data_IF_005267606400
#
_entry.id   IF_005267606400
#
_cell.length_a   1.000
_cell.length_b   1.000
_cell.length_c   1.000
_cell.angle_alpha   90.00
_cell.angle_beta   90.00
_cell.angle_gamma   90.00
#
_symmetry.space_group_name_H-M   'P 1'
#
loop_
_entity.id
_entity.type
_entity.pdbx_description
1 polymer ?
#
# COMPACT_ATOMS: atom_id res chain seq x y z
N UNK A 1 21.22 4.13 9.68
CA UNK A 1 22.47 3.01 9.16
C UNK A 1 22.56 2.61 9.91
N UNK A 2 22.89 1.13 9.67
CA UNK A 2 23.58 0.02 10.51
C UNK A 2 24.91 0.67 11.45
N UNK A 3 25.34 -0.36 12.68
CA UNK A 3 26.14 0.35 13.43
C UNK A 3 27.61 0.46 12.62
N UNK A 4 27.90 -0.72 11.54
CA UNK A 4 28.31 -0.70 10.66
C UNK A 4 28.86 -0.36 9.29
N UNK A 5 28.36 1.00 9.20
CA UNK A 5 28.67 1.77 7.70
C UNK A 5 27.48 1.40 6.79
N UNK A 6 27.17 -0.26 6.67
CA UNK A 6 26.41 -0.70 6.10
C UNK A 6 25.14 -0.20 5.60
N UNK A 7 24.55 -0.22 4.57
CA UNK A 7 23.11 0.11 3.71
C UNK A 7 22.14 -0.96 4.85
N UNK A 8 20.73 -0.58 4.81
CA UNK A 8 19.61 -1.68 5.53
C UNK A 8 19.54 -2.91 4.58
N UNK A 9 19.72 -2.17 3.51
CA UNK A 9 18.88 -3.42 2.46
C UNK A 9 19.99 -3.41 1.58
N UNK A 10 21.22 -3.90 1.90
CA UNK A 10 22.53 -4.02 0.58
C UNK A 10 22.50 -5.47 0.05
N UNK A 11 22.10 -5.26 -0.80
CA UNK A 11 21.89 -7.02 -2.16
C UNK A 11 21.10 -7.64 -1.37
N UNK A 12 19.70 -6.51 -0.97
CA UNK A 12 18.70 -7.68 -0.65
C UNK A 12 17.49 -7.20 -1.96
N UNK A 13 16.73 -8.03 -2.52
CA UNK A 13 15.79 -7.99 -3.39
C UNK A 13 14.55 -7.73 -2.75
N UNK A 14 14.21 -6.33 -2.82
CA UNK A 14 12.83 -6.06 -2.72
C UNK A 14 11.64 -5.36 -3.94
N UNK A 15 10.58 -6.41 -3.79
CA UNK A 15 9.65 -5.96 -5.01
C UNK A 15 8.70 -4.97 -4.43
N UNK A 16 8.51 -3.86 -4.75
CA UNK A 16 6.90 -3.14 -4.45
C UNK A 16 6.36 -3.22 -6.33
N UNK A 17 4.85 -3.52 -5.24
CA UNK A 17 3.52 -3.44 -6.29
C UNK A 17 2.70 -2.33 -6.26
N UNK A 18 2.53 -1.47 -7.54
CA UNK A 18 2.03 -0.31 -8.05
C UNK A 18 3.12 0.68 -7.63
N UNK A 19 4.68 0.25 -7.95
CA UNK A 19 5.82 0.95 -7.65
C UNK A 19 6.20 2.52 -8.86
N UNK A 20 4.89 2.29 -9.43
CA UNK A 20 5.10 3.51 -10.80
C UNK A 20 4.76 4.98 -10.34
N UNK A 21 3.83 4.75 -9.31
CA UNK A 21 3.94 6.73 -8.67
C UNK A 21 3.52 6.51 -7.14
N UNK A 22 3.51 7.62 -6.24
CA UNK A 22 2.93 8.37 -5.17
C UNK A 22 3.56 7.25 -4.04
N UNK A 23 3.02 6.59 -3.31
CA UNK A 23 3.64 5.77 -2.22
C UNK A 23 4.62 4.76 -2.49
N UNK A 24 4.07 4.19 -3.82
CA UNK A 24 4.96 3.27 -4.13
C UNK A 24 6.51 3.70 -5.06
N UNK A 25 6.32 4.67 -5.70
CA UNK A 25 7.65 5.51 -5.78
C UNK A 25 8.42 6.05 -4.88
N UNK A 26 8.04 6.50 -3.45
CA UNK A 26 8.83 6.87 -2.50
C UNK A 26 9.12 5.75 -1.99
N UNK A 27 8.93 4.85 -1.73
CA UNK A 27 9.23 3.11 -1.32
C UNK A 27 10.67 2.78 -1.87
N UNK A 28 9.90 2.48 -3.55
CA UNK A 28 11.28 2.54 -4.30
C UNK A 28 12.29 3.24 -4.19
N UNK A 29 12.69 4.66 -4.46
CA UNK A 29 13.27 5.08 -3.94
C UNK A 29 14.29 5.42 -2.86
N UNK A 30 13.49 4.78 -1.75
CA UNK A 30 13.97 4.19 -0.28
C UNK A 30 14.76 3.57 -0.45
N UNK A 31 14.06 2.03 -0.58
CA UNK A 31 14.71 1.12 -0.62
C UNK A 31 15.91 1.24 -1.52
N UNK A 32 16.13 1.43 -2.68
CA UNK A 32 17.33 1.86 -3.23
C UNK A 32 18.81 2.75 -2.78
N UNK A 33 17.93 4.05 -2.46
CA UNK A 33 19.45 4.53 -1.19
C UNK A 33 19.79 3.83 -0.51
N UNK A 34 18.75 3.00 0.31
CA UNK A 34 19.45 1.80 1.68
C UNK A 34 19.97 0.35 0.87
N UNK A 35 20.18 0.61 -0.13
CA UNK A 35 21.19 -0.54 -1.09
C UNK A 35 20.56 -1.75 -1.50
N UNK A 36 19.25 -1.74 -1.67
CA UNK A 36 18.25 -2.97 -2.43
C UNK A 36 18.26 -2.52 -3.54
N UNK A 37 17.71 -3.51 -3.77
CA UNK A 37 17.73 -4.31 -5.98
C UNK A 37 16.26 -4.59 -5.59
N UNK A 38 15.90 -3.16 -6.36
CA UNK A 38 14.28 -3.06 -6.65
C UNK A 38 14.10 -3.54 -7.67
N UNK A 39 12.80 -4.17 -7.60
CA UNK A 39 11.91 -4.76 -8.74
C UNK A 39 10.42 -3.99 -8.55
N UNK A 40 10.19 -2.99 -9.14
CA UNK A 40 9.57 -1.54 -9.65
C UNK A 40 8.04 -2.33 -10.54
N UNK A 41 7.15 -2.93 -9.88
CA UNK A 41 6.36 -3.81 -10.09
C UNK A 41 5.15 -2.66 -10.38
N UNK A 42 4.35 -2.27 -11.70
CA UNK A 42 3.23 -1.75 -12.18
C UNK A 42 2.25 -2.04 -13.22
N UNK A 43 0.92 -2.07 -13.43
CA UNK A 43 0.03 -2.16 -14.75
C UNK A 43 0.71 -1.24 -15.87
N UNK A 44 1.10 -0.14 -15.38
CA UNK A 44 1.55 0.74 -16.13
C UNK A 44 3.55 0.71 -16.63
N UNK A 45 3.98 -0.15 -17.31
CA UNK A 45 5.34 -0.22 -17.40
C UNK A 45 6.16 1.04 -17.78
N UNK A 46 5.91 1.93 -18.41
CA UNK A 46 6.57 3.16 -18.64
C UNK A 46 6.67 3.62 -17.73
N UNK A 47 5.34 3.46 -16.37
CA UNK A 47 5.92 4.29 -15.23
C UNK A 47 6.94 3.71 -14.18
N UNK A 48 6.62 2.66 -14.22
CA UNK A 48 7.58 1.64 -13.71
C UNK A 48 9.29 1.15 -14.10
N UNK A 49 9.07 1.88 -15.49
CA UNK A 49 10.75 1.99 -15.88
C UNK A 49 11.61 3.51 -15.27
N UNK A 50 10.34 4.21 -15.30
CA UNK A 50 11.03 5.51 -15.05
C UNK A 50 11.07 5.77 -13.83
N UNK A 51 11.15 5.11 -13.00
CA UNK A 51 11.25 5.27 -11.59
C UNK A 51 12.32 3.90 -11.14
N UNK A 52 12.18 3.35 -11.83
CA UNK A 52 13.74 2.41 -11.74
C UNK A 52 14.50 2.92 -12.15
N UNK A 53 14.48 4.16 -13.38
CA UNK A 53 15.65 4.72 -13.83
C UNK A 53 15.96 5.89 -12.44
N UNK A 54 15.07 6.39 -12.14
CA UNK A 54 15.44 7.14 -10.62
C UNK A 54 15.72 6.43 -9.81
N UNK A 55 16.01 5.06 -9.73
CA UNK A 55 16.63 4.30 -8.19
C UNK A 55 18.19 4.65 -8.25
N UNK A 56 18.61 4.86 -7.01
CA UNK A 56 20.27 4.70 -7.46
C UNK A 56 20.34 3.32 -7.10
N UNK A 57 21.65 2.68 -7.81
CA UNK A 57 21.63 1.51 -7.85
C UNK A 57 21.02 0.35 -8.73
N UNK A 58 21.07 -0.79 -8.46
CA UNK A 58 19.91 -1.74 -8.98
C UNK A 58 18.85 -1.79 -9.05
N UNK A 59 18.15 -1.51 -10.31
CA UNK A 59 16.35 -1.66 -9.88
C UNK A 59 15.79 -1.41 -11.52
N UNK A 60 14.92 -2.48 -11.37
CA UNK A 60 14.47 -2.59 -12.89
C UNK A 60 13.09 -2.73 -12.59
N UNK A 61 11.84 -1.75 -13.69
CA UNK A 61 10.39 -2.26 -13.87
C UNK A 61 9.97 -3.26 -14.40
N UNK A 62 8.74 -3.97 -14.09
CA UNK A 62 8.06 -5.04 -14.54
C UNK A 62 6.44 -4.48 -14.97
N UNK A 63 5.98 -4.66 -15.77
CA UNK A 63 4.80 -4.70 -16.43
C UNK A 63 3.91 -5.89 -15.40
N UNK A 64 3.24 -5.31 -14.28
CA UNK A 64 2.16 -6.25 -14.05
C UNK A 64 1.45 -6.04 -13.44
N UNK A 65 0.14 -6.72 -13.48
CA UNK A 65 -1.17 -6.50 -13.12
C UNK A 65 -1.49 -7.70 -11.52
N UNK A 66 -1.14 -6.77 -10.81
CA UNK A 66 -1.49 -8.15 -9.72
C UNK A 66 -2.83 -8.57 -9.58
N UNK A 67 -3.72 -8.26 -9.91
CA UNK A 67 -4.66 -9.32 -10.20
C UNK A 67 -5.12 -10.18 -11.17
N UNK A 68 -3.93 -10.22 -12.23
CA UNK A 68 -3.61 -11.27 -12.64
C UNK A 68 -2.45 -12.11 -12.20
N UNK A 69 -2.99 -13.28 -12.04
CA UNK A 69 -2.14 -14.54 -11.07
C UNK A 69 -1.03 -15.22 -11.91
N UNK A 70 -1.32 -15.18 -13.35
CA UNK A 70 0.07 -15.67 -14.42
C UNK A 70 0.72 -14.47 -14.34
N UNK A 71 0.28 -12.75 -14.75
CA UNK A 71 1.09 -11.70 -15.10
C UNK A 71 1.99 -12.29 -13.64
N UNK A 72 1.56 -11.80 -12.31
CA UNK A 72 2.54 -11.85 -11.20
C UNK A 72 3.32 -13.12 -11.30
N UNK A 73 2.78 -14.18 -11.26
CA UNK A 73 4.15 -15.42 -11.92
C UNK A 73 4.96 -15.42 -12.61
N UNK A 74 4.78 -14.46 -13.49
CA UNK A 74 6.07 -14.32 -15.27
C UNK A 74 6.85 -13.07 -14.21
N UNK A 75 6.13 -11.86 -13.68
CA UNK A 75 6.94 -10.78 -12.97
C UNK A 75 7.73 -11.86 -11.89
N UNK A 76 7.40 -12.13 -10.85
CA UNK A 76 7.93 -13.13 -10.06
C UNK A 76 9.54 -14.01 -10.68
N UNK A 77 9.54 -14.37 -11.74
CA UNK A 77 10.26 -15.37 -12.03
C UNK A 77 11.49 -14.32 -12.91
N UNK A 78 10.90 -13.01 -13.73
CA UNK A 78 11.80 -12.56 -14.29
C UNK A 78 12.47 -11.80 -13.24
N UNK A 79 12.03 -11.09 -12.01
CA UNK A 79 12.77 -10.11 -10.83
C UNK A 79 13.53 -11.25 -10.31
N UNK A 80 13.07 -12.52 -9.55
CA UNK A 80 14.43 -13.82 -9.48
C UNK A 80 15.47 -14.20 -10.79
N UNK A 81 15.00 -13.78 -12.10
CA UNK A 81 16.42 -14.08 -12.99
C UNK A 81 17.40 -13.11 -13.41
N UNK A 82 16.63 -11.77 -13.13
CA UNK A 82 17.36 -10.46 -13.34
C UNK A 82 17.80 -10.13 -12.04
N UNK A 83 17.25 -10.16 -10.86
CA UNK A 83 17.68 -9.04 -9.54
C UNK A 83 18.44 -10.68 -8.25
N UNK A 84 17.61 -11.94 -8.56
CA UNK A 84 17.52 -12.55 -7.52
C UNK A 84 16.70 -12.64 -6.79
N UNK A 85 16.48 -13.40 -6.04
CA UNK A 85 15.39 -14.45 -4.73
C UNK A 85 14.86 -13.26 -4.03
N UNK A 86 13.73 -12.94 -4.25
CA UNK A 86 12.99 -11.98 -3.25
C UNK A 86 12.95 -12.09 -1.76
N UNK A 87 13.71 -11.03 -0.97
CA UNK A 87 13.35 -11.22 0.11
C UNK A 87 12.99 -10.18 0.92
N UNK A 88 12.57 -8.96 0.41
CA UNK A 88 11.51 -8.02 0.77
C UNK A 88 9.74 -7.88 -0.64
N UNK A 89 9.05 -8.19 0.26
CA UNK A 89 7.55 -7.60 -0.23
C UNK A 89 6.65 -6.40 0.08
N UNK A 90 6.71 -5.31 -1.14
CA UNK A 90 5.58 -4.30 -0.58
C UNK A 90 4.46 -4.49 -1.04
N UNK A 91 3.33 -5.11 -0.90
CA UNK A 91 2.53 -5.18 -1.40
C UNK A 91 1.29 -3.77 -1.20
N UNK A 92 1.74 -2.95 -2.52
CA UNK A 92 0.57 -1.69 -2.39
C UNK A 92 0.31 -1.25 -3.19
N UNK A 93 0.01 -2.37 -4.54
CA UNK A 93 -0.66 -1.64 -5.71
C UNK A 93 -2.28 -1.57 -4.91
N UNK A 94 -2.90 -0.70 -5.45
CA UNK A 94 -4.18 -0.03 -5.08
C UNK A 94 -4.95 0.83 -5.90
N UNK A 95 -6.10 0.94 -6.11
CA UNK A 95 -6.89 1.86 -7.04
C UNK A 95 -7.92 2.35 -5.96
N UNK A 96 -8.48 3.52 -6.49
CA UNK A 96 -9.60 4.21 -5.76
C UNK A 96 -10.66 4.25 -6.95
N UNK A 97 -11.32 4.13 -6.45
CA UNK A 97 -12.78 4.60 -7.08
C UNK A 97 -13.53 6.08 -7.02
N UNK A 98 -13.29 6.51 -8.26
CA UNK A 98 -13.94 8.05 -8.48
C UNK A 98 -15.11 8.20 -8.58
N UNK A 99 -16.07 8.29 -7.52
CA UNK A 99 -17.31 8.26 -7.33
C UNK A 99 -17.73 9.74 -6.86
N UNK A 100 -18.16 10.40 -8.14
CA UNK A 100 -18.32 12.15 -8.20
C UNK A 100 -19.65 12.01 -7.39
N UNK A 101 -20.71 11.59 -8.16
CA UNK A 101 -21.93 11.68 -7.22
C UNK A 101 -22.13 11.12 -5.56
N UNK A 102 -20.75 10.36 -4.83
CA UNK A 102 -20.85 10.10 -3.44
C UNK A 102 -20.37 11.38 -2.91
N UNK A 103 -19.44 12.13 -3.62
CA UNK A 103 -18.60 13.04 -3.60
C UNK A 103 -19.64 14.30 -2.87
N UNK A 104 -20.38 14.40 -4.06
CA UNK A 104 -21.45 15.48 -4.44
C UNK A 104 -22.28 15.12 -3.05
N UNK A 105 -22.90 14.23 -3.12
CA UNK A 105 -23.81 13.69 -1.93
C UNK A 105 -22.80 14.00 -0.64
N UNK A 106 -21.57 13.96 -0.48
CA UNK A 106 -21.11 13.66 1.00
C UNK A 106 -20.66 15.91 1.29
N UNK A 107 -20.51 16.50 0.21
CA UNK A 107 -20.62 17.73 0.17
C UNK A 107 -21.91 18.31 0.70
N UNK A 108 -23.05 18.17 0.57
CA UNK A 108 -24.75 18.54 0.90
C UNK A 108 -24.53 18.45 2.05
N UNK A 109 -24.06 16.78 2.58
CA UNK A 109 -24.36 16.48 3.92
C UNK A 109 -23.29 16.93 4.90
N UNK A 110 -22.10 17.44 4.68
CA UNK A 110 -21.31 18.45 5.10
C UNK A 110 -22.20 19.97 5.49
N UNK A 111 -22.50 20.34 4.38
CA UNK A 111 -23.45 21.90 4.61
C UNK A 111 -24.65 21.58 5.00
N UNK A 112 -25.77 20.54 4.77
CA UNK A 112 -26.43 20.58 6.00
C UNK A 112 -26.32 20.38 7.78
N UNK A 113 -24.91 19.54 7.85
CA UNK A 113 -24.44 19.38 9.29
C UNK A 113 -23.98 20.78 9.91
N UNK A 114 -23.39 21.76 8.73
CA UNK A 114 -22.75 23.27 9.40
C UNK A 114 -23.98 23.97 9.34
N UNK A 115 -25.27 23.94 8.95
CA UNK A 115 -26.93 24.54 8.73
C UNK A 115 -27.55 24.28 9.45
N UNK A 116 -27.09 23.28 10.49
CA UNK A 116 -29.10 22.42 10.92
C UNK A 116 -29.89 22.12 10.40
N UNK A 117 -29.10 21.54 8.91
CA UNK A 117 -30.29 20.75 7.85
C UNK A 117 -30.88 19.57 8.26
N UNK A 118 -31.34 19.23 7.27
CA UNK A 118 -31.65 17.31 7.57
C UNK A 118 -30.38 16.48 6.41
N UNK A 119 -30.24 15.70 7.50
CA UNK A 119 -29.16 14.59 7.08
C UNK A 119 -29.75 13.45 6.45
N UNK A 120 -29.67 12.94 5.55
CA UNK A 120 -29.80 12.17 4.81
C UNK A 120 -28.36 10.94 4.21
N UNK A 121 -29.08 9.81 4.05
CA UNK A 121 -28.26 8.70 3.27
C UNK A 121 -27.12 9.42 2.37
N UNK A 122 -26.12 8.51 2.27
CA UNK A 122 -24.87 8.96 1.26
C UNK A 122 -25.45 7.70 -0.01
N UNK A 123 -26.25 6.80 0.30
CA UNK A 123 -26.76 5.86 -0.67
C UNK A 123 -25.22 4.98 -1.58
N UNK A 124 -24.57 5.56 -1.26
CA UNK A 124 -22.88 4.82 -2.04
C UNK A 124 -23.11 3.27 -1.83
N UNK A 125 -23.34 2.43 -0.74
CA UNK A 125 -23.42 1.13 -0.63
C UNK A 125 -24.58 0.62 -1.26
N UNK A 126 -25.64 1.21 -1.40
CA UNK A 126 -26.89 0.73 -2.36
C UNK A 126 -26.94 1.22 -3.60
N UNK A 127 -25.60 1.90 -4.20
CA UNK A 127 -25.61 2.38 -5.37
C UNK A 127 -24.73 1.68 -6.19
N UNK A 128 -23.52 1.12 -5.58
CA UNK A 128 -22.41 0.41 -5.48
C UNK A 128 -22.97 -0.51 -6.68
N UNK A 129 -22.43 -0.85 -7.67
CA UNK A 129 -22.04 -2.13 -9.08
C UNK A 129 -21.06 -3.45 -8.26
N UNK A 130 -21.85 -3.96 -8.87
CA UNK A 130 -21.01 -5.82 -8.30
C UNK A 130 -19.51 -5.50 -8.81
N UNK A 131 -19.79 -5.07 -10.31
CA UNK A 131 -18.48 -4.93 -10.93
C UNK A 131 -17.01 -3.99 -10.45
N UNK A 132 -17.72 -3.08 -9.75
CA UNK A 132 -17.27 -2.21 -9.03
C UNK A 132 -16.35 -2.70 -7.69
N UNK A 133 -17.43 -3.33 -6.87
CA UNK A 133 -16.85 -4.16 -5.96
C UNK A 133 -16.01 -5.20 -6.20
N UNK A 134 -16.16 -6.08 -7.43
CA UNK A 134 -15.09 -7.20 -7.34
C UNK A 134 -14.08 -6.55 -8.05
N UNK A 135 -13.60 -5.53 -8.87
CA UNK A 135 -12.33 -4.81 -9.39
C UNK A 135 -11.71 -4.44 -8.00
N UNK A 136 -12.07 -4.08 -7.15
CA UNK A 136 -12.02 -3.59 -5.68
C UNK A 136 -11.29 -4.43 -5.03
N UNK A 137 -11.61 -5.57 -4.52
CA UNK A 137 -11.42 -6.56 -4.27
C UNK A 137 -9.76 -7.67 -5.08
N UNK A 138 -10.26 -7.33 -6.01
CA UNK A 138 -9.36 -8.22 -6.78
C UNK A 138 -7.93 -7.52 -6.79
N UNK A 139 -8.23 -6.33 -7.01
CA UNK A 139 -6.37 -5.53 -7.11
C UNK A 139 -6.46 -5.54 -5.88
N UNK A 140 -7.05 -5.10 -4.80
CA UNK A 140 -6.44 -4.94 -3.06
C UNK A 140 -5.73 -6.46 -2.51
N UNK A 141 -6.90 -7.18 -2.21
CA UNK A 141 -6.84 -8.37 -2.10
C UNK A 141 -6.01 -9.70 -2.70
N UNK A 142 -6.65 -9.96 -3.63
CA UNK A 142 -6.18 -10.90 -4.54
C UNK A 142 -4.90 -10.51 -4.79
N UNK A 143 -4.71 -9.20 -5.44
CA UNK A 143 -3.21 -8.60 -6.19
C UNK A 143 -2.23 -8.93 -4.85
N UNK A 144 -2.56 -8.47 -4.11
CA UNK A 144 -1.80 -9.00 -2.41
C UNK A 144 -1.74 -10.06 -1.94
N UNK A 145 -2.71 -11.11 -2.04
CA UNK A 145 -2.08 -12.58 -2.14
C UNK A 145 -1.71 -12.86 -3.07
N UNK A 146 -1.50 -13.04 -4.22
CA UNK A 146 -0.89 -13.76 -5.03
C UNK A 146 0.87 -12.90 -5.29
N UNK A 147 0.89 -12.15 -4.96
CA UNK A 147 1.81 -11.55 -4.47
C UNK A 147 2.98 -11.72 -3.58
N UNK A 148 1.89 -12.85 -2.22
CA UNK A 148 2.93 -12.64 -0.98
C UNK A 148 2.74 -14.66 -1.12
N UNK A 149 2.08 -14.88 -1.72
CA UNK A 149 2.19 -16.34 -2.37
C UNK A 149 3.38 -16.77 -3.04
N UNK A 150 3.68 -16.20 -4.05
CA UNK A 150 4.92 -16.06 -4.87
C UNK A 150 6.25 -15.79 -4.26
N UNK A 151 6.33 -14.58 -3.14
CA UNK A 151 7.26 -14.46 -2.53
C UNK A 151 7.68 -15.41 -1.09
N UNK A 152 6.43 -16.15 -0.93
CA UNK A 152 6.80 -17.04 0.27
C UNK A 152 7.46 -18.09 0.26
N UNK A 153 6.91 -18.90 -1.63
CA UNK A 153 8.09 -19.76 -2.13
C UNK A 153 8.96 -19.52 -2.03
N UNK A 154 9.72 -18.58 -1.98
CA UNK A 154 11.49 -17.80 -2.10
C UNK A 154 11.88 -18.17 -0.63
N UNK A 155 11.23 -16.97 0.00
CA UNK A 155 11.42 -16.98 1.60
C UNK A 155 11.11 -17.68 2.68
N UNK A 156 10.66 -18.59 2.16
CA UNK A 156 10.37 -20.02 3.19
C UNK A 156 11.87 -20.94 2.87
N UNK A 157 12.17 -20.94 1.84
CA UNK A 157 13.46 -21.78 1.40
C UNK A 157 14.59 -21.37 2.45
N UNK A 158 14.57 -20.11 2.07
CA UNK A 158 15.94 -19.24 2.73
C UNK A 158 15.59 -19.02 3.87
N UNK A 159 14.40 -19.22 4.85
CA UNK A 159 14.44 -19.23 6.07
C UNK A 159 14.72 -17.08 6.45
N UNK A 160 13.95 -16.52 5.74
CA UNK A 160 14.06 -15.08 5.85
C UNK A 160 13.14 -14.44 4.70
N UNK A 161 12.68 -13.37 5.27
CA UNK A 161 11.84 -12.48 4.48
C UNK A 161 10.82 -11.36 5.17
N UNK A 162 10.38 -10.50 4.76
CA UNK A 162 9.87 -9.34 5.26
C UNK A 162 8.90 -8.66 4.22
N UNK A 163 7.57 -8.90 4.81
CA UNK A 163 6.19 -8.26 4.06
C UNK A 163 5.84 -7.28 4.50
N UNK A 164 5.22 -5.80 3.90
CA UNK A 164 4.60 -5.05 4.43
C UNK A 164 3.06 -5.33 3.59
N UNK A 165 1.89 -5.08 3.89
CA UNK A 165 0.94 -4.64 3.11
C UNK A 165 0.37 -3.50 3.32
N UNK A 166 0.12 -2.36 2.27
CA UNK A 166 -0.38 -1.14 2.38
C UNK A 166 -2.40 -1.29 2.86
N UNK A 167 -2.58 -1.24 3.73
CA UNK A 167 -3.69 -1.29 4.74
C UNK A 167 -4.42 0.20 4.16
N UNK A 168 -5.00 0.89 5.18
CA UNK A 168 -5.64 2.41 5.16
C UNK A 168 -6.35 2.56 6.88
N UNK A 169 -6.08 3.83 6.70
CA UNK A 169 -6.99 4.61 7.98
C UNK A 169 -8.31 4.25 7.86
N UNK A 170 -8.90 3.95 6.29
CA UNK A 170 -10.36 3.45 6.05
C UNK A 170 -10.35 2.16 7.07
N UNK A 171 -9.85 0.98 6.54
CA UNK A 171 -10.00 -0.46 7.50
C UNK A 171 -9.77 0.20 8.72
N UNK A 172 -9.78 0.76 9.54
CA UNK A 172 -9.87 1.22 11.07
C UNK A 172 -11.12 2.03 11.44
N UNK A 173 -11.18 2.87 11.00
CA UNK A 173 -12.64 3.41 11.51
C UNK A 173 -13.81 3.56 10.26
N UNK A 174 -13.45 2.61 9.01
CA UNK A 174 -14.71 3.20 8.08
C UNK A 174 -14.14 4.47 7.00
N UNK A 175 -14.62 4.48 5.51
CA UNK A 175 -14.32 5.77 5.03
C UNK A 175 -15.87 5.61 4.62
N UNK A 176 -17.15 7.04 4.75
CA UNK A 176 -18.05 7.12 4.21
C UNK A 176 -17.76 7.53 2.27
N UNK A 177 -18.83 6.71 2.22
CA UNK A 177 -19.26 6.83 0.30
C UNK A 177 -17.94 5.65 -0.23
N UNK A 178 -17.29 5.08 0.47
CA UNK A 178 -16.25 4.14 0.22
C UNK A 178 -16.30 2.80 0.70
N UNK A 179 -17.44 2.27 0.66
CA UNK A 179 -17.06 0.62 1.73
C UNK A 179 -16.42 -0.34 0.99
N UNK A 180 -16.38 -0.97 -0.09
CA UNK A 180 -15.64 -1.36 -1.16
C UNK A 180 -14.13 -1.29 -0.90
N UNK A 181 -13.66 -0.09 -0.83
CA UNK A 181 -12.43 0.06 -0.51
C UNK A 181 -12.24 -0.31 0.90
N UNK A 182 -12.65 0.51 1.82
CA UNK A 182 -12.87 0.30 3.17
C UNK A 182 -12.73 -1.07 3.69
N UNK A 183 -13.60 -1.89 3.45
CA UNK A 183 -13.78 -3.79 2.71
C UNK A 183 -12.35 -4.59 2.50
N UNK A 184 -11.96 -3.88 1.29
CA UNK A 184 -10.71 -4.48 0.73
C UNK A 184 -9.50 -3.96 1.52
N UNK A 185 -8.91 -3.06 2.38
CA UNK A 185 -8.00 -2.65 2.64
C UNK A 185 -8.46 -3.57 4.79
N UNK A 186 -9.33 -3.44 4.94
CA UNK A 186 -9.82 -4.28 6.01
C UNK A 186 -9.90 -5.87 5.71
N UNK A 187 -9.84 -6.50 4.68
CA UNK A 187 -9.28 -7.45 4.78
C UNK A 187 -7.80 -8.02 4.40
N UNK A 188 -6.86 -6.93 4.19
CA UNK A 188 -5.57 -6.74 4.01
C UNK A 188 -4.96 -6.93 5.47
N UNK A 189 -5.55 -6.76 6.82
CA UNK A 189 -5.42 -6.68 8.32
C UNK A 189 -5.65 -7.97 8.34
N UNK A 190 -6.91 -8.47 8.71
CA UNK A 190 -6.88 -10.15 8.44
C UNK A 190 -5.92 -11.27 8.45
N UNK A 191 -5.75 -10.72 6.65
CA UNK A 191 -4.71 -11.31 5.91
C UNK A 191 -3.55 -11.50 6.47
N UNK A 192 -2.86 -9.97 7.14
CA UNK A 192 -1.34 -9.92 7.51
C UNK A 192 -1.42 -10.51 9.35
N UNK A 193 -2.24 -10.95 9.44
CA UNK A 193 -2.18 -11.33 11.02
C UNK A 193 -2.54 -12.85 10.88
N UNK A 194 -2.65 -13.25 9.93
CA UNK A 194 -3.11 -15.09 9.54
C UNK A 194 -1.73 -15.29 8.98
N UNK A 195 -1.16 -14.62 7.79
CA UNK A 195 -0.15 -14.78 7.29
C UNK A 195 1.26 -14.70 8.30
N UNK A 196 1.50 -14.09 8.92
CA UNK A 196 2.08 -13.78 9.94
C UNK A 196 2.48 -14.75 10.65
N UNK A 197 1.11 -15.34 11.67
CA UNK A 197 1.74 -16.03 12.78
C UNK A 197 1.42 -17.53 11.90
N UNK A 198 1.49 -17.72 10.63
CA UNK A 198 1.72 -18.87 9.82
C UNK A 198 3.47 -18.83 9.84
N UNK A 199 4.21 -17.61 9.46
CA UNK A 199 5.32 -17.66 8.55
C UNK A 199 6.55 -17.69 9.59
N UNK A 200 6.08 -17.11 10.84
CA UNK A 200 7.20 -16.41 11.45
C UNK A 200 8.17 -17.69 11.97
N UNK A 201 7.56 -18.97 12.08
CA UNK A 201 9.02 -20.16 12.60
C UNK A 201 10.11 -20.34 11.48
N UNK A 202 8.99 -20.03 10.54
CA UNK A 202 10.80 -19.60 8.83
C UNK A 202 11.40 -18.22 8.76
N UNK A 203 11.16 -17.77 10.23
CA UNK A 203 12.06 -16.45 9.85
C UNK A 203 11.46 -15.05 9.42
N UNK A 204 10.44 -15.05 8.79
CA UNK A 204 9.36 -14.34 7.89
C UNK A 204 8.66 -13.02 8.66
N UNK A 205 8.94 -12.42 8.54
CA UNK A 205 7.60 -11.31 9.52
C UNK A 205 6.86 -10.50 7.98
N UNK A 206 5.72 -10.78 8.78
CA UNK A 206 4.20 -10.04 7.96
C UNK A 206 3.75 -8.41 8.49
N UNK A 207 3.84 -7.61 7.93
CA UNK A 207 2.94 -6.59 8.91
C UNK A 207 2.10 -5.78 7.79
N UNK A 208 1.48 -4.58 8.74
CA UNK A 208 0.39 -3.51 7.70
C UNK A 208 0.94 -2.15 8.13
N UNK A 209 0.99 -1.64 7.12
CA UNK A 209 0.70 -0.01 8.07
C UNK A 209 -0.69 0.57 6.81
N UNK A 210 -1.47 1.72 7.58
CA UNK A 210 -2.61 1.61 7.39
C UNK A 210 -2.53 3.28 7.45
N UNK A 211 -2.31 3.73 6.35
CA UNK A 211 -1.86 5.72 6.14
C UNK A 211 -3.28 6.21 6.37
N UNK A 212 -2.93 7.06 7.09
CA UNK A 212 -4.26 8.39 6.64
C UNK A 212 -4.08 9.26 5.22
N UNK A 213 -4.55 10.49 5.51
CA UNK A 213 -4.23 11.64 3.96
C UNK A 213 -2.86 11.40 4.24
N UNK A 214 -2.36 10.99 2.80
CA UNK A 214 -0.95 11.66 2.28
C UNK A 214 -1.10 11.90 0.93
N UNK A 215 0.12 12.75 0.68
CA UNK A 215 -0.23 13.85 -0.36
C UNK A 215 0.66 12.56 -1.55
N UNK A 216 -0.57 12.46 -2.14
CA UNK A 216 -0.36 11.41 -3.51
C UNK A 216 -1.29 11.26 -4.67
N UNK A 217 -1.29 11.45 -6.03
CA UNK A 217 -2.08 11.93 -6.67
C UNK A 217 -3.44 10.78 -6.86
N UNK A 218 -3.56 9.91 -6.16
CA UNK A 218 -4.96 8.79 -5.67
C UNK A 218 -5.29 10.00 -4.54
N UNK A 219 -5.33 10.70 -3.90
CA UNK A 219 -5.30 12.19 -2.89
C UNK A 219 -6.02 13.11 -3.93
N UNK A 220 -4.47 13.76 -4.15
CA UNK A 220 -4.87 15.42 -4.91
C UNK A 220 -5.67 15.41 -6.13
N UNK A 221 -6.11 13.97 -7.16
CA UNK A 221 -6.54 14.00 -8.10
C UNK A 221 -8.29 13.52 -8.20
N UNK A 222 -8.09 12.35 -7.32
CA UNK A 222 -9.47 11.26 -7.33
C UNK A 222 -10.49 12.16 -5.66
N UNK A 223 -9.83 12.69 -5.06
CA UNK A 223 -10.35 13.95 -3.87
C UNK A 223 -11.34 15.18 -4.57
N UNK A 224 -12.05 15.17 -4.50
CA UNK A 224 -12.82 16.64 -5.27
C UNK A 224 -12.50 17.87 -4.06
N UNK A 225 -11.68 18.68 -4.73
CA UNK A 225 -11.27 20.02 -3.87
C UNK A 225 -11.75 20.53 -3.05
N UNK A 226 -12.89 20.44 -3.13
CA UNK A 226 -13.63 21.24 -2.00
C UNK A 226 -14.06 20.12 -0.55
N UNK A 227 -13.71 18.90 -0.87
CA UNK A 227 -13.94 17.65 -0.12
C UNK A 227 -12.52 17.94 1.17
N UNK A 228 -11.69 17.97 0.64
CA UNK A 228 -10.43 17.75 1.16
C UNK A 228 -10.17 19.10 2.43
N UNK A 229 -10.77 20.41 2.24
CA UNK A 229 -10.04 21.08 3.51
C UNK A 229 -10.67 20.76 4.57
N UNK A 230 -12.37 19.47 4.46
CA UNK A 230 -13.20 19.14 5.63
C UNK A 230 -12.26 18.31 6.02
N UNK A 231 -11.86 17.23 5.06
CA UNK A 231 -11.54 15.75 5.43
C UNK A 231 -10.10 16.11 6.50
N UNK A 232 -9.23 17.20 5.88
CA UNK A 232 -8.04 17.76 6.46
C UNK A 232 -8.08 18.44 8.02
N UNK A 233 -9.73 18.92 8.17
CA UNK A 233 -9.56 19.34 9.27
C UNK A 233 -9.98 18.47 10.31
N UNK A 234 -10.07 17.26 9.92
CA UNK A 234 -9.87 16.08 10.91
C UNK A 234 -9.07 15.55 11.43
N UNK A 235 -7.72 16.06 10.80
CA UNK A 235 -6.50 15.73 11.11
C UNK A 235 -5.77 16.15 12.14
N UNK A 236 -5.52 16.13 13.55
CA UNK A 236 -4.95 17.09 14.49
C UNK A 236 -3.76 17.52 14.02
N UNK A 237 -2.59 16.68 13.33
CA UNK A 237 -1.52 16.87 12.81
C UNK A 237 -1.29 18.02 11.44
N UNK A 238 -2.90 18.60 11.46
CA UNK A 238 -2.71 19.84 10.36
C UNK A 238 -2.90 19.63 8.69
N UNK A 239 -2.65 18.55 8.56
CA UNK A 239 -2.86 18.38 7.22
C UNK A 239 -2.62 16.75 6.53
N UNK A 240 -1.80 16.83 5.39
CA UNK A 240 -1.94 15.88 5.07
C UNK A 240 -0.16 15.08 4.98
N UNK A 241 0.55 13.77 5.15
CA UNK A 241 1.40 13.34 5.34
C UNK A 241 2.24 13.62 4.04
N UNK A 242 3.44 12.98 3.94
CA UNK A 242 3.92 13.07 2.79
C UNK A 242 4.33 11.78 2.68
N UNK A 243 4.74 10.94 1.15
CA UNK A 243 5.40 9.86 0.63
C UNK A 243 6.13 9.12 1.61
N UNK A 244 6.91 10.14 2.22
CA UNK A 244 8.57 10.08 2.62
C UNK A 244 8.03 9.59 3.97
N UNK A 245 7.26 9.88 4.81
CA UNK A 245 6.94 9.31 6.15
C UNK A 245 6.17 7.71 5.94
N UNK A 246 5.46 7.16 5.38
CA UNK A 246 5.43 5.96 5.04
C UNK A 246 6.35 5.13 4.22
N UNK A 247 7.26 6.07 3.50
CA UNK A 247 8.55 4.85 2.92
C UNK A 247 9.53 4.96 4.49
N UNK A 248 9.43 5.66 5.48
CA UNK A 248 10.61 5.71 6.24
C UNK A 248 9.82 4.11 7.26
N UNK A 249 8.03 4.28 7.21
CA UNK A 249 8.05 3.22 8.61
C UNK A 249 8.25 2.03 7.18
N UNK A 250 8.20 1.97 5.90
CA UNK A 250 8.13 0.84 5.58
C UNK A 250 9.77 0.17 5.37
N UNK A 251 10.81 1.11 5.41
CA UNK A 251 11.81 0.82 5.41
C UNK A 251 12.33 0.07 6.64
N UNK A 252 11.68 0.77 8.09
CA UNK A 252 11.61 0.48 9.03
C UNK A 252 11.72 -1.62 9.37
N UNK A 253 9.77 -1.43 9.16
CA UNK A 253 9.56 -2.73 8.88
C UNK A 253 10.00 -3.55 8.32
N UNK A 254 10.44 -3.23 7.45
CA UNK A 254 11.11 -4.31 6.55
C UNK A 254 12.72 -4.90 6.98
N UNK A 255 13.48 -3.90 8.15
CA UNK A 255 14.79 -3.97 8.46
C UNK A 255 15.10 -5.06 8.98
N UNK A 256 16.05 -5.33 9.45
CA UNK A 256 16.50 -6.37 10.42
C UNK A 256 15.99 -5.77 12.09
N UNK A 257 15.89 -4.55 12.52
CA UNK A 257 15.83 -3.65 13.30
C UNK A 257 14.06 -3.92 13.54
N UNK A 258 13.54 -3.97 13.00
CA UNK A 258 11.96 -4.91 13.19
C UNK A 258 11.60 -6.41 13.64
N UNK A 259 12.72 -6.42 13.81
CA UNK A 259 13.13 -8.05 14.24
C UNK A 259 12.00 -9.12 15.03
N UNK A 260 11.67 -8.00 16.31
CA UNK A 260 10.67 -8.42 16.90
C UNK A 260 9.23 -8.16 16.71
N UNK A 261 8.66 -7.39 15.32
CA UNK A 261 7.61 -7.15 15.15
C UNK A 261 7.10 -7.84 13.88
N UNK A 262 5.88 -8.29 14.12
CA UNK A 262 5.12 -9.59 13.04
C UNK A 262 3.85 -9.57 13.61
N UNK A 263 2.55 -9.70 12.36
CA UNK A 263 1.25 -9.30 12.72
C UNK A 263 0.75 -7.75 13.02
N UNK A 264 1.62 -6.51 13.24
CA UNK A 264 1.06 -5.56 13.42
C UNK A 264 0.78 -4.70 12.61
N UNK A 265 -0.14 -3.87 12.98
CA UNK A 265 -0.66 -3.12 12.09
C UNK A 265 -0.02 -1.12 12.82
N UNK A 266 0.55 -0.40 11.97
CA UNK A 266 1.14 0.59 12.48
C UNK A 266 0.24 1.83 11.35
N UNK A 267 -0.29 2.92 11.90
CA UNK A 267 -1.02 3.78 11.42
C UNK A 267 -0.61 5.20 11.19
N UNK A 268 0.26 5.32 10.66
CA UNK A 268 0.68 7.18 10.26
C UNK A 268 -0.20 7.89 9.73
N UNK A 269 -1.10 8.69 10.53
CA UNK A 269 -1.66 8.83 10.13
C UNK A 269 -2.27 10.43 10.74
N UNK A 270 -1.82 11.58 11.21
CA UNK A 270 -1.36 12.70 12.18
C UNK A 270 -2.40 12.57 13.01
N UNK A 271 -2.78 11.68 13.33
CA UNK A 271 -3.90 11.58 14.89
C UNK A 271 -5.38 11.59 14.12
N UNK A 272 -5.85 11.11 13.18
CA UNK A 272 -6.83 11.08 12.73
C UNK A 272 -7.66 9.69 13.10
N UNK A 273 -6.78 8.88 13.67
CA UNK A 273 -7.33 7.40 14.01
C UNK A 273 -6.21 7.23 15.57
N UNK A 274 -7.07 6.89 16.64
CA UNK A 274 -6.08 6.65 17.57
C UNK A 274 -6.63 5.36 18.19
#
# INVERSE_FOLDING_TARGET
MAEDGRRRFEDRVVVVTGGGSGLGEAMCLAFAREGGRVAVLDINEQAAGKVAESCEGAARGYACDVADVDAVREAFAAVDSDLGPVEVLVNNAGIARRDQAAQERMLGEFEAALSGGERHSLGATSALADEDWDRMIKVHLYGAFHCTREALKVMEQRGRGAIVNMSSVAALQGLPGSPDYSAAKGALIGFTKSVAREVIGSGIRVNAIAPGWIRTPMVTEEVDPRLLPMLLAQVPAGGMGEPEHIAALALHLCSDEASYTTGQVVSPNGGLYT
#
